data_IF_378131864311
#
_entry.id   IF_378131864311
#
_cell.length_a   1.000
_cell.length_b   1.000
_cell.length_c   1.000
_cell.angle_alpha   90.00
_cell.angle_beta   90.00
_cell.angle_gamma   90.00
#
_symmetry.space_group_name_H-M   'P 1'
#
loop_
_entity.id
_entity.type
_entity.pdbx_description
1 polymer ?
#
# COMPACT_ATOMS: atom_id res chain seq x y z
N UNK A 1 37.02 -23.73 -2.39
CA UNK A 1 36.06 -23.22 -2.84
C UNK A 1 35.29 -21.97 -2.60
N UNK A 2 35.99 -20.90 -3.67
CA UNK A 2 35.80 -19.74 -3.48
C UNK A 2 34.47 -19.05 -3.64
N UNK A 3 33.88 -18.81 -2.69
CA UNK A 3 32.51 -17.80 -2.88
C UNK A 3 32.68 -16.57 -3.61
N UNK A 4 32.83 -16.33 -4.78
CA UNK A 4 32.46 -15.03 -5.04
C UNK A 4 31.40 -14.53 -4.26
N UNK A 5 32.13 -13.42 -3.64
CA UNK A 5 31.22 -12.02 -3.18
C UNK A 5 30.80 -11.65 -4.04
N UNK A 6 29.20 -11.72 -4.19
CA UNK A 6 28.32 -10.98 -4.58
C UNK A 6 28.44 -9.55 -3.99
N UNK A 7 29.27 -8.55 -4.58
CA UNK A 7 29.24 -6.97 -4.43
C UNK A 7 27.50 -6.32 -5.10
N UNK A 8 27.44 -6.36 -4.37
CA UNK A 8 25.69 -5.74 -4.50
C UNK A 8 25.92 -4.49 -3.92
N UNK A 9 26.66 -3.40 -3.78
CA UNK A 9 26.42 -2.45 -3.60
C UNK A 9 25.43 -1.80 -4.46
N UNK A 10 24.10 -1.61 -3.45
CA UNK A 10 23.24 -0.86 -4.27
C UNK A 10 23.48 0.67 -3.30
N UNK A 11 23.50 1.87 -4.04
CA UNK A 11 23.30 3.06 -3.01
C UNK A 11 22.09 2.65 -2.51
N UNK A 12 22.47 3.90 -1.02
CA UNK A 12 21.20 4.11 -0.28
C UNK A 12 20.23 4.54 -0.79
N UNK A 13 20.08 5.43 -1.19
CA UNK A 13 19.07 6.50 -2.52
C UNK A 13 18.20 5.00 -3.12
N UNK A 14 19.02 4.01 -3.84
CA UNK A 14 18.18 3.38 -4.96
C UNK A 14 17.58 2.26 -3.70
N UNK A 15 17.76 1.65 -2.34
CA UNK A 15 17.11 1.10 -1.14
C UNK A 15 16.05 1.70 -1.48
N UNK A 16 15.91 2.97 -0.87
CA UNK A 16 15.12 3.78 -0.45
C UNK A 16 13.41 4.35 -1.47
N UNK A 17 14.03 4.49 -2.85
CA UNK A 17 13.43 4.40 -3.62
C UNK A 17 12.93 3.64 -3.89
N UNK A 18 12.76 2.38 -3.45
CA UNK A 18 11.74 0.67 -3.54
C UNK A 18 11.09 0.89 -1.96
N UNK A 19 10.83 1.49 -0.93
CA UNK A 19 10.81 1.80 0.06
C UNK A 19 9.35 2.15 0.65
N UNK A 20 8.12 1.39 0.76
CA UNK A 20 6.77 1.89 0.91
C UNK A 20 7.06 2.17 2.79
N UNK A 21 7.08 3.70 2.96
CA UNK A 21 7.22 3.73 4.65
C UNK A 21 6.06 4.10 4.69
N UNK A 22 5.77 2.98 5.84
CA UNK A 22 4.67 2.65 6.51
C UNK A 22 4.44 2.96 7.95
N UNK A 23 3.10 3.48 8.29
CA UNK A 23 2.83 3.21 9.55
C UNK A 23 1.27 3.14 9.62
N UNK A 24 0.51 2.08 10.20
CA UNK A 24 -0.16 1.16 10.19
C UNK A 24 -0.87 1.08 11.72
N UNK A 25 -0.64 1.83 12.61
CA UNK A 25 -0.77 1.80 13.44
C UNK A 25 -1.80 1.85 13.99
N UNK A 26 -3.29 1.49 14.94
CA UNK A 26 -4.42 1.91 15.09
C UNK A 26 -4.70 3.14 15.81
N UNK A 27 -3.48 3.45 16.76
CA UNK A 27 -3.43 4.71 17.41
C UNK A 27 -3.01 5.47 16.78
N UNK A 28 -2.87 5.98 15.37
CA UNK A 28 -1.62 6.34 14.59
C UNK A 28 -2.26 8.12 14.65
N UNK A 29 -1.87 9.13 14.75
CA UNK A 29 -2.43 9.97 14.42
C UNK A 29 -2.25 10.88 13.74
N UNK A 30 -2.37 12.23 13.11
CA UNK A 30 -2.43 12.94 11.63
C UNK A 30 -0.81 13.92 12.01
N UNK A 31 -0.44 13.95 12.96
CA UNK A 31 0.81 14.16 13.63
C UNK A 31 1.83 13.46 13.27
N UNK A 32 1.73 12.07 13.29
CA UNK A 32 2.59 11.16 13.36
C UNK A 32 2.27 10.74 11.60
N UNK A 33 1.55 10.65 10.95
CA UNK A 33 1.57 10.10 9.29
C UNK A 33 1.61 12.00 8.77
N UNK A 34 1.59 13.16 9.42
CA UNK A 34 2.11 13.73 8.79
C UNK A 34 3.84 14.19 8.64
N UNK A 35 4.60 13.48 9.98
CA UNK A 35 5.82 12.62 9.89
C UNK A 35 6.51 12.44 9.08
N UNK A 36 5.76 11.13 8.60
CA UNK A 36 5.88 9.96 7.85
C UNK A 36 6.23 10.77 6.18
N UNK A 37 5.10 11.33 6.05
CA UNK A 37 5.31 12.00 4.85
C UNK A 37 6.42 12.97 4.39
N UNK A 38 6.64 13.39 5.28
CA UNK A 38 7.96 14.76 5.46
C UNK A 38 8.90 13.74 5.08
N UNK A 39 9.12 12.76 5.97
CA UNK A 39 10.52 11.49 5.85
C UNK A 39 10.40 11.08 4.30
N UNK A 40 9.02 10.80 3.53
CA UNK A 40 9.51 10.12 2.13
C UNK A 40 9.12 11.42 1.42
N UNK A 41 9.04 12.21 1.49
CA UNK A 41 9.47 13.58 0.50
C UNK A 41 11.05 13.83 0.58
N UNK A 42 11.63 13.59 1.76
CA UNK A 42 12.89 13.91 1.84
C UNK A 42 13.63 12.73 1.47
N UNK A 43 13.79 11.66 1.54
CA UNK A 43 14.39 10.88 1.19
C UNK A 43 14.09 9.90 0.44
N UNK A 44 12.61 10.52 -0.57
CA UNK A 44 12.29 9.84 -2.21
C UNK A 44 12.05 8.45 -2.17
N UNK A 45 11.14 7.91 -1.22
CA UNK A 45 10.96 6.64 -0.97
C UNK A 45 9.69 6.31 -1.88
N UNK A 46 9.47 5.05 -2.46
CA UNK A 46 8.38 4.85 -3.09
C UNK A 46 7.24 5.16 -2.96
N UNK A 47 6.71 5.34 -1.93
CA UNK A 47 5.73 5.42 -1.55
C UNK A 47 5.35 6.15 0.16
N UNK A 48 4.45 6.16 0.68
CA UNK A 48 4.06 6.43 1.80
C UNK A 48 3.20 5.56 2.11
N UNK A 49 2.93 4.15 3.02
CA UNK A 49 1.34 3.45 2.98
C UNK A 49 0.53 4.06 4.59
N UNK A 50 -0.40 4.31 4.61
CA UNK A 50 -1.15 5.17 5.71
C UNK A 50 -2.51 4.64 6.02
N UNK A 51 -3.25 4.37 7.08
CA UNK A 51 -4.53 4.28 7.08
C UNK A 51 -5.61 4.98 6.05
N UNK A 52 -6.30 4.41 5.36
CA UNK A 52 -7.46 5.26 4.60
C UNK A 52 -8.17 6.28 5.16
N UNK A 53 -8.45 6.19 6.15
CA UNK A 53 -8.86 7.59 6.64
C UNK A 53 -7.92 8.73 6.89
N UNK A 54 -6.81 8.63 6.28
CA UNK A 54 -5.18 9.64 6.41
C UNK A 54 -5.42 10.31 4.93
N UNK A 55 -5.98 9.33 3.71
CA UNK A 55 -5.36 9.27 2.24
C UNK A 55 -5.81 10.83 1.59
N UNK A 56 -6.75 11.48 1.79
CA UNK A 56 -7.18 12.09 1.24
C UNK A 56 -6.55 13.71 2.13
N UNK A 57 -6.69 13.47 3.10
CA UNK A 57 -5.88 14.75 4.26
C UNK A 57 -4.28 14.84 3.63
N UNK A 58 -3.36 14.10 3.86
CA UNK A 58 -2.28 13.22 3.12
C UNK A 58 -2.04 13.76 1.75
N UNK A 59 -2.76 13.29 0.62
CA UNK A 59 -2.71 13.74 -0.52
C UNK A 59 -2.80 15.56 -0.45
N UNK A 60 -3.70 16.10 -0.12
CA UNK A 60 -3.80 17.40 0.32
C UNK A 60 -2.81 18.05 0.33
N UNK A 61 -1.71 17.48 1.68
CA UNK A 61 -0.72 17.85 2.47
C UNK A 61 0.27 18.22 1.55
N UNK A 62 0.91 16.60 0.53
CA UNK A 62 2.00 16.52 0.18
C UNK A 62 1.82 16.49 -1.38
N UNK A 63 0.67 16.95 -2.01
CA UNK A 63 0.33 16.87 -3.41
C UNK A 63 0.84 16.38 -4.23
N UNK A 64 1.87 16.18 -5.27
CA UNK A 64 2.03 15.28 -6.16
C UNK A 64 3.15 14.55 -5.99
N UNK A 65 4.01 15.44 -4.44
CA UNK A 65 5.54 15.33 -4.20
C UNK A 65 5.35 14.09 -3.79
N UNK A 66 4.65 12.99 -3.32
CA UNK A 66 4.98 11.37 -2.70
C UNK A 66 3.94 10.61 -3.43
N UNK A 67 4.16 9.65 -3.92
CA UNK A 67 2.99 8.54 -4.01
C UNK A 67 2.19 7.88 -2.58
N UNK A 68 1.01 7.75 -2.84
CA UNK A 68 -0.16 7.13 -1.42
C UNK A 68 -0.49 5.81 -1.84
N UNK A 69 0.39 5.26 -0.79
CA UNK A 69 -0.36 4.35 -0.98
C UNK A 69 -0.92 3.90 0.57
N UNK A 70 -2.41 2.63 0.48
CA UNK A 70 -3.23 2.43 1.39
C UNK A 70 -3.57 0.97 1.32
N UNK A 71 -4.27 0.37 2.56
CA UNK A 71 -4.44 -1.03 2.76
C UNK A 71 -5.82 -1.79 2.07
N UNK A 72 -6.15 -2.52 2.22
CA UNK A 72 -7.60 -2.96 1.43
C UNK A 72 -8.02 -4.56 1.97
N UNK A 73 -8.99 -4.25 3.12
CA UNK A 73 -9.33 -5.65 3.97
C UNK A 73 -8.11 -5.82 4.52
N UNK A 74 -7.13 -5.17 5.30
CA UNK A 74 -6.23 -5.29 6.24
C UNK A 74 -6.86 -5.26 7.74
N UNK A 75 -6.66 -5.84 8.20
CA UNK A 75 -5.25 -6.83 8.34
C UNK A 75 -5.57 -8.64 8.26
N UNK A 76 -7.24 -8.73 8.14
CA UNK A 76 -7.03 -9.94 8.20
C UNK A 76 -7.07 -10.64 6.56
N UNK A 77 -7.68 -9.92 5.53
CA UNK A 77 -7.91 -10.57 4.53
C UNK A 77 -9.23 -11.18 3.81
N UNK A 78 -10.18 -11.54 5.40
CA UNK A 78 -11.30 -12.55 5.44
C UNK A 78 -12.50 -11.26 4.91
N UNK A 79 -12.59 -10.17 4.74
CA UNK A 79 -13.68 -9.18 3.67
C UNK A 79 -14.29 -9.85 2.96
N UNK A 80 -15.63 -9.40 2.73
CA UNK A 80 -16.13 -10.19 0.95
C UNK A 80 -15.59 -9.07 -0.17
N UNK A 81 -15.51 -9.65 -0.94
CA UNK A 81 -15.08 -8.98 -1.93
C UNK A 81 -15.75 -7.72 -2.30
N UNK A 82 -17.16 -7.39 -2.29
CA UNK A 82 -17.37 -6.16 -2.31
C UNK A 82 -17.51 -5.15 -1.48
N UNK A 83 -16.79 -5.59 -0.02
CA UNK A 83 -16.02 -4.50 0.83
C UNK A 83 -15.13 -4.09 0.67
N UNK A 84 -13.97 -4.95 -0.02
CA UNK A 84 -12.23 -4.88 -0.61
C UNK A 84 -12.69 -3.89 -1.70
N UNK A 85 -13.92 -4.07 -3.18
CA UNK A 85 -13.58 -3.24 -4.02
C UNK A 85 -14.35 -1.84 -3.37
N UNK A 86 -15.17 -1.74 -2.39
CA UNK A 86 -15.68 -0.17 -2.07
C UNK A 86 -14.72 0.25 -1.25
N UNK A 87 -13.69 -0.29 -0.87
CA UNK A 87 -12.39 0.22 -0.20
C UNK A 87 -11.09 0.40 -1.08
N UNK A 88 -11.09 -0.01 -2.21
CA UNK A 88 -10.16 0.49 -3.19
C UNK A 88 -11.01 1.79 -3.82
N UNK A 89 -12.28 1.40 -4.37
CA UNK A 89 -12.52 2.73 -5.37
C UNK A 89 -12.77 3.99 -3.85
N UNK A 90 -12.64 4.05 -2.66
CA UNK A 90 -13.11 5.09 -2.22
C UNK A 90 -11.18 5.68 -1.95
N UNK A 91 -10.45 5.21 -1.69
CA UNK A 91 -8.64 5.04 -1.59
C UNK A 91 -8.20 6.19 -2.73
N UNK A 92 -8.79 5.35 -4.01
CA UNK A 92 -8.96 6.38 -4.89
C UNK A 92 -9.30 7.45 -5.07
N UNK A 93 -10.27 7.34 -4.96
CA UNK A 93 -11.34 8.96 -4.98
C UNK A 93 -10.80 9.48 -3.97
N UNK A 94 -10.36 9.63 -2.76
CA UNK A 94 -9.39 10.36 -1.66
C UNK A 94 -7.99 10.24 -2.57
N UNK A 95 -7.62 10.07 -3.49
CA UNK A 95 -6.17 9.93 -3.70
C UNK A 95 -5.07 8.86 -3.89
N UNK A 96 -5.55 8.29 -3.24
CA UNK A 96 -4.61 6.88 -3.27
C UNK A 96 -3.69 6.76 -4.50
N UNK A 97 -2.52 6.88 -4.35
CA UNK A 97 -1.89 6.21 -6.12
C UNK A 97 -1.79 4.50 -5.99
N UNK A 98 -1.56 3.87 -4.97
CA UNK A 98 -1.50 2.69 -4.83
C UNK A 98 -2.65 1.88 -3.84
N UNK A 99 -2.99 0.67 -4.10
CA UNK A 99 -3.72 -0.43 -2.97
C UNK A 99 -3.05 -1.71 -2.98
N UNK A 100 -2.87 -1.87 -1.43
CA UNK A 100 -2.17 -2.55 -0.64
C UNK A 100 -2.97 -3.80 -0.48
N UNK A 101 -3.91 -4.97 -1.17
CA UNK A 101 -4.66 -5.79 -0.91
C UNK A 101 -4.68 -6.90 -0.03
N UNK A 102 -5.14 -7.32 1.18
CA UNK A 102 -4.58 -8.58 1.70
C UNK A 102 -6.20 -9.47 1.26
N UNK A 103 -4.89 -10.79 0.06
CA UNK A 103 -5.80 -12.01 0.26
C UNK A 103 -6.58 -12.73 1.25
N UNK A 104 -7.73 -13.44 0.60
CA UNK A 104 -8.58 -14.10 2.03
C UNK A 104 -7.47 -15.61 1.51
N UNK A 105 -6.75 -15.89 3.06
CA UNK A 105 -6.28 -16.73 3.68
C UNK A 105 -6.46 -18.37 3.51
N UNK A 106 -7.44 -17.96 4.38
CA UNK A 106 -8.86 -19.24 4.16
C UNK A 106 -8.85 -19.68 2.85
N UNK A 107 -9.38 -19.04 1.97
CA UNK A 107 -9.31 -19.59 0.55
C UNK A 107 -8.28 -20.02 0.04
N UNK A 108 -6.97 -19.48 0.36
CA UNK A 108 -5.97 -19.87 -0.55
C UNK A 108 -5.37 -21.70 0.09
N UNK A 109 -5.79 -21.75 1.48
CA UNK A 109 -5.44 -23.21 2.09
C UNK A 109 -6.99 -24.10 1.69
N UNK A 110 -7.81 -23.09 1.35
CA UNK A 110 -9.01 -24.31 0.64
C UNK A 110 -8.99 -24.60 -0.96
N UNK A 111 -7.42 -24.04 -1.37
CA UNK A 111 -7.59 -23.97 -2.57
C UNK A 111 -8.64 -23.59 -3.69
N UNK A 112 -8.93 -22.96 -3.19
CA UNK A 112 -10.11 -21.63 -4.07
C UNK A 112 -9.45 -20.76 -5.00
N UNK A 113 -8.38 -21.38 -5.89
CA UNK A 113 -7.85 -20.33 -6.67
C UNK A 113 -8.68 -19.72 -8.12
N UNK A 114 -9.58 -19.78 -8.52
CA UNK A 114 -10.66 -18.82 -8.94
C UNK A 114 -11.56 -18.07 -7.86
N UNK A 115 -11.77 -18.21 -7.30
CA UNK A 115 -12.34 -17.15 -6.63
C UNK A 115 -11.18 -15.82 -5.60
N UNK A 116 -10.29 -16.36 -5.06
CA UNK A 116 -9.04 -14.98 -5.30
C UNK A 116 -8.82 -14.73 -6.65
N UNK A 117 -8.58 -15.39 -7.55
CA UNK A 117 -8.54 -14.57 -9.00
C UNK A 117 -9.80 -13.39 -9.07
N UNK A 118 -10.71 -14.11 -9.19
CA UNK A 118 -11.99 -13.47 -9.20
C UNK A 118 -11.99 -11.83 -8.66
N UNK A 119 -11.87 -12.12 -6.64
CA UNK A 119 -11.67 -10.99 -6.12
C UNK A 119 -10.30 -10.30 -6.57
N UNK A 120 -8.86 -10.45 -6.82
CA UNK A 120 -8.31 -10.27 -7.05
C UNK A 120 -8.73 -8.94 -8.56
N UNK A 121 -9.06 -9.84 -9.54
CA UNK A 121 -9.49 -8.69 -11.00
C UNK A 121 -11.24 -7.96 -10.37
N UNK A 122 -11.40 -8.19 -9.61
CA UNK A 122 -12.92 -7.35 -9.05
C UNK A 122 -12.02 -6.21 -8.22
N UNK A 123 -11.31 -6.13 -7.50
CA UNK A 123 -10.47 -5.33 -6.73
C UNK A 123 -9.91 -4.44 -7.91
N UNK A 124 -9.09 -4.87 -7.97
CA UNK A 124 -8.55 -4.39 -9.54
C UNK A 124 -9.53 -3.38 -10.68
N UNK A 125 -10.35 -3.43 -10.80
CA UNK A 125 -11.17 -2.97 -11.91
C UNK A 125 -12.18 -1.67 -11.06
N UNK A 126 -11.78 -1.50 -10.06
CA UNK A 126 -12.52 -0.74 -8.86
C UNK A 126 -10.93 0.17 -8.33
N UNK A 127 -9.86 0.05 -9.04
CA UNK A 127 -8.71 0.98 -8.63
C UNK A 127 -8.66 1.76 -10.12
N UNK A 128 -9.44 2.07 -11.08
CA UNK A 128 -9.62 2.76 -11.80
C UNK A 128 -8.39 3.03 -12.85
N UNK A 129 -7.83 1.87 -12.87
CA UNK A 129 -6.32 2.16 -13.77
C UNK A 129 -4.99 2.05 -12.71
N UNK A 130 -5.01 2.42 -10.99
CA UNK A 130 -4.11 2.72 -10.01
C UNK A 130 -3.68 1.16 -9.98
#
# INVERSE_FOLDING_TARGET
>A
MNIERWNFSMELNEILSKVDHTLLAQTATWAEIKAICDDGMKYHTASVCIPASYVKQARDYVGDKLPICTVIGFPNGYDTTKAKCLEALDAVQNGADEVDMVINIGWVKDQRWNDLLEEIKAVKQHCEGK
#
